data_IF_609210543908
#
_entry.id   IF_609210543908
#
_cell.length_a   1.000
_cell.length_b   1.000
_cell.length_c   1.000
_cell.angle_alpha   90.00
_cell.angle_beta   90.00
_cell.angle_gamma   90.00
#
_symmetry.space_group_name_H-M   'P 1'
#
loop_
_entity.id
_entity.type
_entity.pdbx_description
1 polymer ?
#
# COMPACT_ATOMS: atom_id res chain seq x y z
N UNK A 1 -9.75 -7.92 16.76
CA UNK A 1 -10.47 -6.71 16.14
C UNK A 1 -10.11 -7.35 14.71
N UNK A 2 -11.46 -7.41 13.60
CA UNK A 2 -11.03 -8.08 12.35
C UNK A 2 -11.91 -6.66 11.68
N UNK A 3 -9.85 -6.34 10.61
CA UNK A 3 -10.21 -5.34 9.44
C UNK A 3 -10.70 -6.24 8.10
N UNK A 4 -11.41 -5.59 7.27
CA UNK A 4 -11.76 -5.61 6.03
C UNK A 4 -10.96 -4.66 5.10
N UNK A 5 -10.52 -5.28 4.39
CA UNK A 5 -9.55 -4.27 3.15
C UNK A 5 -9.76 -4.96 1.75
N UNK A 6 -9.41 -4.16 0.82
CA UNK A 6 -9.61 -4.87 -0.38
C UNK A 6 -8.61 -5.50 -1.27
N UNK A 7 -9.10 -6.10 -1.93
CA UNK A 7 -8.07 -7.23 -2.73
C UNK A 7 -6.90 -6.37 -3.33
N UNK A 8 -5.92 -6.79 -3.10
CA UNK A 8 -4.52 -5.95 -3.45
C UNK A 8 -4.69 -6.18 -5.27
N UNK A 9 -4.20 -5.75 -6.07
CA UNK A 9 -3.47 -5.58 -7.02
C UNK A 9 -1.99 -7.21 -7.41
N UNK A 10 -2.54 -7.64 -8.24
CA UNK A 10 -1.30 -8.83 -8.61
C UNK A 10 0.15 -7.81 -8.12
N UNK A 11 0.79 -8.51 -7.70
CA UNK A 11 2.46 -8.62 -7.55
C UNK A 11 3.24 -7.05 -8.74
N UNK A 12 2.83 -7.99 -10.19
CA UNK A 12 3.45 -7.32 -11.45
C UNK A 12 2.81 -6.51 -11.50
N UNK A 13 0.93 -5.57 -10.88
CA UNK A 13 0.98 -4.64 -10.98
C UNK A 13 1.10 -3.37 -10.28
N UNK A 14 1.11 -4.24 -8.31
CA UNK A 14 1.53 -3.06 -7.39
C UNK A 14 3.14 -2.56 -8.25
N UNK A 15 3.75 -3.35 -8.28
CA UNK A 15 5.11 -2.58 -8.56
C UNK A 15 5.46 -2.55 -9.88
N UNK A 16 6.32 -1.45 -10.28
CA UNK A 16 6.68 -0.81 -11.66
C UNK A 16 8.70 -0.67 -11.36
N UNK A 17 8.80 -0.63 -12.30
CA UNK A 17 10.47 -0.47 -12.57
C UNK A 17 10.43 0.19 -13.72
N UNK A 18 10.75 1.71 -14.06
CA UNK A 18 10.98 2.61 -15.40
C UNK A 18 12.49 1.74 -15.69
N UNK A 19 12.23 1.90 -17.07
CA UNK A 19 13.15 1.63 -17.82
C UNK A 19 13.60 2.30 -18.82
N UNK A 20 13.13 3.87 -18.64
CA UNK A 20 13.93 5.09 -18.84
C UNK A 20 13.40 6.18 -18.30
N UNK A 21 14.73 7.38 -18.42
CA UNK A 21 14.46 8.51 -17.80
C UNK A 21 15.19 8.32 -16.31
N UNK A 22 14.72 9.56 -15.47
CA UNK A 22 15.67 9.85 -14.04
C UNK A 22 15.76 9.02 -13.39
N UNK A 23 14.35 8.22 -13.65
CA UNK A 23 14.05 7.05 -12.44
C UNK A 23 14.65 5.90 -12.57
N UNK A 24 14.76 5.31 -13.83
CA UNK A 24 15.09 4.33 -14.50
C UNK A 24 16.21 3.30 -13.30
N UNK A 25 15.50 1.91 -13.34
CA UNK A 25 16.05 0.89 -12.60
C UNK A 25 15.47 0.90 -11.08
N UNK A 26 14.59 1.97 -10.48
CA UNK A 26 14.20 1.91 -9.44
C UNK A 26 12.99 1.31 -8.92
N UNK A 27 13.13 0.51 -8.54
CA UNK A 27 11.46 -0.10 -8.03
C UNK A 27 10.41 0.86 -7.25
N UNK A 28 9.67 1.01 -7.72
CA UNK A 28 8.36 2.28 -7.38
C UNK A 28 7.02 1.81 -6.89
N UNK A 29 6.32 1.93 -6.33
CA UNK A 29 5.20 1.93 -6.27
C UNK A 29 4.17 2.25 -7.27
N UNK A 30 3.51 1.25 -8.30
CA UNK A 30 2.61 1.93 -9.39
C UNK A 30 1.83 2.68 -9.11
N UNK A 31 0.73 3.39 -10.05
CA UNK A 31 -0.30 4.07 -10.09
C UNK A 31 -1.25 3.23 -9.21
N UNK A 32 -1.38 1.68 -9.73
CA UNK A 32 -2.36 0.92 -8.84
C UNK A 32 -2.21 0.36 -7.64
N UNK A 33 -0.64 0.25 -7.27
CA UNK A 33 -0.09 0.26 -5.71
C UNK A 33 -0.56 1.25 -4.69
N UNK A 34 -0.78 2.28 -5.20
CA UNK A 34 -1.10 3.38 -4.44
C UNK A 34 -2.18 3.76 -4.15
N UNK A 35 -3.16 3.52 -5.36
CA UNK A 35 -4.72 3.67 -5.33
C UNK A 35 -4.61 2.29 -4.27
N UNK A 36 -4.41 1.08 -4.39
CA UNK A 36 -4.78 0.44 -3.18
C UNK A 36 -4.43 0.84 -2.09
N UNK A 37 -3.15 1.44 -1.68
CA UNK A 37 -2.66 2.15 -0.11
C UNK A 37 -3.54 2.96 0.22
N UNK A 38 -4.40 4.14 -0.71
CA UNK A 38 -4.96 5.10 0.08
C UNK A 38 -5.92 4.34 -0.09
N UNK A 39 -7.08 3.38 -0.31
CA UNK A 39 -8.02 2.97 -0.04
C UNK A 39 -7.76 2.13 1.13
N UNK A 40 -6.82 1.27 1.49
CA UNK A 40 -6.61 0.27 2.30
C UNK A 40 -6.90 1.56 3.55
N UNK A 41 -5.54 2.18 3.60
CA UNK A 41 -5.46 3.50 4.54
C UNK A 41 -6.94 3.70 5.21
N UNK A 42 -8.22 4.13 4.09
CA UNK A 42 -9.24 4.80 4.21
C UNK A 42 -9.99 3.97 4.82
N UNK A 43 -9.89 2.30 4.41
CA UNK A 43 -10.74 1.48 4.92
C UNK A 43 -10.49 1.11 6.40
N UNK A 44 -8.92 1.21 6.91
CA UNK A 44 -8.94 1.26 8.13
C UNK A 44 -9.45 2.26 9.25
N UNK A 45 -9.07 3.79 8.50
CA UNK A 45 -9.83 4.92 9.04
C UNK A 45 -10.97 4.65 9.50
N UNK A 46 -11.98 4.50 8.48
CA UNK A 46 -13.53 4.03 8.73
C UNK A 46 -13.84 2.98 9.55
N UNK A 47 -13.19 2.06 9.56
CA UNK A 47 -13.34 0.71 10.39
C UNK A 47 -12.92 1.12 11.85
N UNK A 48 -12.33 1.84 11.96
CA UNK A 48 -11.52 2.11 13.24
C UNK A 48 -12.32 3.39 14.11
N UNK A 49 -12.85 4.24 13.25
CA UNK A 49 -13.24 5.54 13.51
C UNK A 49 -11.86 6.07 14.25
N UNK A 50 -10.86 6.55 13.82
CA UNK A 50 -9.93 7.00 14.39
C UNK A 50 -8.16 6.90 13.70
N UNK A 51 -7.50 7.72 13.71
CA UNK A 51 -6.59 7.78 13.12
C UNK A 51 -5.16 6.83 14.06
N UNK A 52 -5.09 5.73 13.43
CA UNK A 52 -3.89 4.92 14.24
C UNK A 52 -2.64 5.47 14.29
N UNK A 53 -2.26 5.08 15.66
CA UNK A 53 -0.50 5.33 15.96
C UNK A 53 0.26 4.58 15.30
N UNK A 54 0.76 4.75 14.25
CA UNK A 54 2.22 3.83 13.83
C UNK A 54 3.23 3.38 15.35
N UNK A 55 3.29 1.68 15.02
CA UNK A 55 4.06 0.94 15.70
C UNK A 55 5.05 1.22 15.43
N UNK A 56 6.20 1.38 15.86
CA UNK A 56 8.08 0.79 15.69
C UNK A 56 8.08 -0.73 15.67
N UNK A 57 7.40 -1.11 16.31
CA UNK A 57 7.70 -3.32 16.23
C UNK A 57 7.35 -3.43 15.13
N UNK A 58 8.15 -4.19 14.85
CA UNK A 58 8.54 -5.30 13.21
C UNK A 58 7.15 -5.78 13.47
N UNK A 59 6.30 -5.70 12.13
CA UNK A 59 5.29 -6.69 11.96
C UNK A 59 5.57 -8.26 12.04
N UNK A 60 4.95 -9.21 13.15
CA UNK A 60 4.85 -10.62 12.90
C UNK A 60 4.99 -11.19 11.80
N UNK A 61 6.04 -12.35 10.71
CA UNK A 61 5.70 -12.82 9.78
C UNK A 61 5.38 -13.98 9.97
#
# INVERSE_FOLDING_TARGET
MKLTLPFPPSVNTYWRAPNKGPLKGRHMVSASGRKYQSEACAAVIEQLRRLPKPSTAPAAV
#
